data_IF_731450073063
#
_entry.id   IF_731450073063
#
_cell.length_a   1.000
_cell.length_b   1.000
_cell.length_c   1.000
_cell.angle_alpha   90.00
_cell.angle_beta   90.00
_cell.angle_gamma   90.00
#
_symmetry.space_group_name_H-M   'P 1'
#
loop_
_entity.id
_entity.type
_entity.pdbx_description
1 polymer ?
#
# COMPACT_ATOMS: atom_id res chain seq x y z
N UNK A 1 49.40 14.13 42.38
CA UNK A 1 49.45 13.45 41.49
C UNK A 1 47.59 13.51 41.37
N UNK A 2 46.87 13.30 42.29
CA UNK A 2 45.59 12.74 42.50
C UNK A 2 44.78 14.03 41.64
N UNK A 3 44.87 15.44 41.71
CA UNK A 3 44.32 16.30 41.17
C UNK A 3 44.61 16.32 39.76
N UNK A 4 45.62 16.08 38.81
CA UNK A 4 46.07 15.97 37.74
C UNK A 4 44.89 14.92 36.54
N UNK A 5 45.09 13.79 37.70
CA UNK A 5 44.48 12.74 36.97
C UNK A 5 43.14 13.30 36.65
N UNK A 6 42.08 13.82 37.49
CA UNK A 6 40.87 13.65 37.62
C UNK A 6 40.38 14.92 36.13
N UNK A 7 41.29 15.64 36.09
CA UNK A 7 41.28 17.11 34.65
C UNK A 7 41.37 15.87 33.92
N UNK A 8 42.11 15.12 33.39
CA UNK A 8 42.23 14.51 32.21
C UNK A 8 41.66 13.66 31.68
N UNK A 9 40.94 13.11 32.85
CA UNK A 9 39.54 12.19 32.59
C UNK A 9 38.28 12.82 32.33
N UNK A 10 38.06 14.00 32.86
CA UNK A 10 37.47 14.67 32.56
C UNK A 10 36.97 15.54 30.96
N UNK A 11 37.98 15.85 30.91
CA UNK A 11 38.50 15.98 29.16
C UNK A 11 38.52 15.65 28.60
N UNK A 12 39.03 14.37 28.82
CA UNK A 12 38.52 13.14 28.04
C UNK A 12 37.36 12.84 27.47
N UNK A 13 36.48 12.98 28.58
CA UNK A 13 35.01 12.45 28.34
C UNK A 13 34.40 13.77 27.63
N UNK A 14 34.37 14.62 28.52
CA UNK A 14 33.55 16.20 26.98
C UNK A 14 34.63 16.12 25.97
N UNK A 15 35.35 15.77 25.62
CA UNK A 15 35.70 15.51 24.00
C UNK A 15 35.33 14.35 23.03
N UNK A 16 35.30 13.29 24.06
CA UNK A 16 34.47 11.72 23.41
C UNK A 16 32.99 12.33 23.26
N UNK A 17 32.08 12.97 24.82
CA UNK A 17 30.59 13.31 23.93
C UNK A 17 30.55 13.86 23.19
N UNK A 18 31.68 15.39 22.69
CA UNK A 18 31.31 16.33 21.48
C UNK A 18 31.74 15.90 20.64
N UNK A 19 32.49 14.46 20.29
CA UNK A 19 32.59 13.89 19.24
C UNK A 19 31.31 13.06 18.62
N UNK A 20 31.02 12.69 19.72
CA UNK A 20 29.36 12.07 19.22
C UNK A 20 28.17 12.81 19.39
N UNK A 21 28.30 13.88 19.74
CA UNK A 21 27.13 14.68 18.84
C UNK A 21 27.35 15.40 17.67
N UNK A 22 28.72 15.92 17.36
CA UNK A 22 28.94 15.74 16.22
C UNK A 22 28.63 15.42 15.03
N UNK A 23 29.00 13.57 15.28
CA UNK A 23 28.73 12.58 14.68
C UNK A 23 27.24 12.48 14.34
N UNK A 24 26.42 12.56 15.20
CA UNK A 24 25.37 12.43 15.69
C UNK A 24 24.32 13.69 14.47
N UNK A 25 24.75 14.25 14.66
CA UNK A 25 24.29 16.26 14.25
C UNK A 25 24.68 15.48 12.46
N UNK A 26 25.80 14.91 12.17
CA UNK A 26 26.12 14.42 10.62
C UNK A 26 25.01 13.72 10.23
N UNK A 27 24.47 12.49 11.31
CA UNK A 27 24.19 11.75 10.57
C UNK A 27 22.63 12.37 10.44
N UNK A 28 22.07 13.26 10.95
CA UNK A 28 20.59 13.48 11.46
C UNK A 28 20.63 14.58 10.13
N UNK A 29 22.08 14.63 9.51
CA UNK A 29 21.78 15.93 8.06
C UNK A 29 21.47 15.41 6.91
N UNK A 30 22.66 14.15 7.14
CA UNK A 30 22.71 13.64 5.72
C UNK A 30 21.02 12.65 5.63
N UNK A 31 20.34 12.62 7.00
CA UNK A 31 19.08 11.36 6.74
C UNK A 31 18.43 12.64 6.33
N UNK A 32 18.72 14.15 6.67
CA UNK A 32 17.60 15.21 6.35
C UNK A 32 17.40 15.14 4.99
N UNK A 33 18.64 15.28 4.54
CA UNK A 33 19.20 15.90 2.76
C UNK A 33 18.15 14.47 2.45
N UNK A 34 18.82 13.18 2.41
CA UNK A 34 17.84 11.55 2.04
C UNK A 34 16.42 12.26 1.91
N UNK A 35 15.83 12.47 3.04
CA UNK A 35 14.33 12.83 2.82
C UNK A 35 13.68 13.81 2.28
N UNK A 36 14.65 15.40 2.08
CA UNK A 36 14.69 15.89 1.22
C UNK A 36 14.43 16.16 -0.42
N UNK A 37 15.30 14.82 -0.75
CA UNK A 37 15.48 14.31 -2.06
C UNK A 37 14.67 13.21 -2.41
N UNK A 38 14.16 12.44 -1.47
CA UNK A 38 12.72 11.81 -1.33
C UNK A 38 11.25 11.92 -1.81
N UNK A 39 11.42 13.15 -1.35
CA UNK A 39 10.55 14.26 -1.32
C UNK A 39 10.23 14.46 -2.45
N UNK A 40 10.93 15.80 -3.09
CA UNK A 40 11.60 15.80 -4.55
C UNK A 40 10.98 14.72 -5.48
N UNK A 41 11.42 14.03 -5.18
CA UNK A 41 11.34 12.33 -6.49
C UNK A 41 10.02 12.29 -6.37
N UNK A 42 9.19 12.03 -4.97
CA UNK A 42 7.84 11.81 -4.81
C UNK A 42 6.72 12.76 -5.21
N UNK A 43 7.11 13.88 -5.29
CA UNK A 43 6.61 15.53 -5.74
C UNK A 43 6.91 14.95 -7.61
N UNK A 44 7.65 15.22 -7.43
CA UNK A 44 8.16 14.60 -9.28
C UNK A 44 7.62 13.54 -10.01
N UNK A 45 7.12 12.39 -9.09
CA UNK A 45 6.45 11.19 -9.23
C UNK A 45 4.72 11.59 -9.68
N UNK A 46 4.43 12.01 -8.59
CA UNK A 46 3.01 12.75 -8.33
C UNK A 46 2.29 13.31 -9.52
N UNK A 47 3.47 13.99 -9.70
CA UNK A 47 3.22 15.58 -10.77
C UNK A 47 3.04 14.58 -12.52
N UNK A 48 3.80 13.55 -12.40
CA UNK A 48 3.68 13.11 -13.98
C UNK A 48 2.47 11.98 -13.74
N UNK A 49 2.34 11.13 -13.03
CA UNK A 49 1.29 10.40 -12.87
C UNK A 49 0.47 11.57 -13.21
N UNK A 50 -0.39 12.72 -12.46
CA UNK A 50 -1.51 13.69 -12.68
C UNK A 50 -1.55 13.94 -13.91
N UNK A 51 -0.46 14.43 -14.52
CA UNK A 51 -0.78 14.45 -16.15
C UNK A 51 -1.18 13.11 -17.00
N UNK A 52 -0.53 12.09 -16.66
CA UNK A 52 -1.19 11.24 -17.21
C UNK A 52 -2.64 10.98 -17.11
N UNK A 53 -3.26 11.13 -15.68
CA UNK A 53 -4.50 11.39 -15.39
C UNK A 53 -5.44 12.23 -16.31
N UNK A 54 -4.64 13.53 -16.18
CA UNK A 54 -5.31 14.22 -16.97
C UNK A 54 -5.47 14.43 -18.25
N UNK A 55 -4.18 13.57 -18.97
CA UNK A 55 -4.57 13.14 -20.94
C UNK A 55 -5.59 12.51 -20.48
N UNK A 56 -5.93 11.41 -20.06
CA UNK A 56 -6.71 9.93 -20.18
C UNK A 56 -8.09 10.97 -19.97
N UNK A 57 -8.43 11.76 -19.02
CA UNK A 57 -9.52 12.34 -18.88
C UNK A 57 -10.04 13.06 -20.05
N UNK A 58 -9.00 13.76 -20.55
CA UNK A 58 -9.12 15.24 -21.70
C UNK A 58 -9.19 14.02 -23.03
N UNK A 59 -9.13 12.98 -23.47
CA UNK A 59 -9.79 12.24 -24.29
C UNK A 59 -10.85 11.42 -24.27
N UNK A 60 -11.70 11.37 -22.71
CA UNK A 60 -12.57 10.68 -22.52
C UNK A 60 -13.73 11.82 -22.74
N UNK A 61 -13.64 12.94 -22.50
CA UNK A 61 -14.71 14.08 -22.50
C UNK A 61 -14.79 14.34 -23.99
N UNK A 62 -13.65 13.97 -24.95
CA UNK A 62 -13.44 14.38 -26.45
C UNK A 62 -14.29 12.98 -26.93
N UNK A 63 -14.59 12.21 -26.19
CA UNK A 63 -15.31 11.20 -26.52
C UNK A 63 -14.67 9.93 -27.76
N UNK A 64 -13.38 10.07 -27.23
CA UNK A 64 -12.28 9.27 -27.71
C UNK A 64 -11.59 8.12 -26.76
N UNK A 65 -12.55 6.93 -26.13
CA UNK A 65 -12.00 6.18 -25.35
C UNK A 65 -10.96 5.11 -26.22
N UNK A 66 -10.99 4.67 -27.18
CA UNK A 66 -9.67 4.16 -27.82
C UNK A 66 -9.03 4.62 -27.86
N UNK A 67 -8.54 5.93 -27.91
CA UNK A 67 -7.47 6.99 -27.72
C UNK A 67 -6.83 6.57 -26.58
N UNK A 68 -7.36 6.96 -25.41
CA UNK A 68 -7.51 6.86 -24.12
C UNK A 68 -7.05 5.38 -23.52
N UNK A 69 -7.47 3.99 -23.69
CA UNK A 69 -6.81 2.93 -23.85
C UNK A 69 -5.68 3.02 -24.38
N UNK A 70 -5.29 3.57 -26.06
CA UNK A 70 -3.87 3.18 -26.41
C UNK A 70 -3.02 4.08 -25.68
N UNK A 71 -3.30 4.63 -25.07
CA UNK A 71 -2.57 5.90 -24.38
C UNK A 71 -2.51 5.05 -22.78
N UNK A 72 -3.10 4.82 -22.60
CA UNK A 72 -2.93 3.83 -20.82
C UNK A 72 -2.07 2.49 -21.52
N UNK A 73 -1.87 2.02 -22.37
CA UNK A 73 -1.19 0.68 -22.71
C UNK A 73 -0.23 1.18 -22.79
N UNK A 74 0.10 2.30 -23.98
CA UNK A 74 1.78 2.86 -23.93
C UNK A 74 2.37 3.06 -22.07
N UNK A 75 1.37 3.27 -21.30
CA UNK A 75 2.71 3.87 -19.82
C UNK A 75 2.30 3.03 -19.64
N UNK A 76 1.44 1.79 -19.25
CA UNK A 76 1.49 0.67 -18.29
C UNK A 76 1.95 -0.98 -18.50
N UNK A 77 2.25 -0.78 -20.05
CA UNK A 77 2.09 -2.39 -20.56
C UNK A 77 1.36 -3.41 -19.83
N UNK A 78 1.19 -4.23 -20.83
CA UNK A 78 0.52 -5.61 -20.57
C UNK A 78 -0.41 -5.80 -19.53
N UNK A 79 -0.95 -4.56 -19.06
CA UNK A 79 -2.57 -5.16 -18.06
C UNK A 79 -3.59 -5.40 -18.49
N UNK A 80 -3.58 -6.32 -19.59
CA UNK A 80 -4.35 -6.67 -20.14
C UNK A 80 -4.82 -8.31 -20.24
N UNK A 81 -5.64 -8.99 -19.75
CA UNK A 81 -6.29 -9.93 -19.80
C UNK A 81 -6.94 -11.09 -18.74
N UNK A 82 -7.47 -10.96 -17.92
CA UNK A 82 -7.88 -11.35 -16.73
C UNK A 82 -9.17 -10.83 -16.91
N UNK A 83 -9.99 -12.05 -17.15
CA UNK A 83 -11.68 -12.22 -16.99
C UNK A 83 -12.77 -11.88 -17.22
N UNK A 84 -13.38 -12.29 -17.92
CA UNK A 84 -14.93 -11.71 -18.21
C UNK A 84 -16.00 -12.04 -17.55
N UNK A 85 -15.71 -13.17 -16.43
CA UNK A 85 -16.70 -14.05 -15.85
C UNK A 85 -17.04 -13.79 -14.04
N UNK A 86 -16.52 -12.25 -13.82
CA UNK A 86 -16.63 -12.06 -11.98
C UNK A 86 -17.19 -10.70 -12.31
N UNK A 87 -18.26 -10.29 -12.32
CA UNK A 87 -18.64 -9.22 -12.02
C UNK A 87 -19.62 -8.21 -11.35
N UNK A 88 -19.31 -7.20 -10.25
CA UNK A 88 -20.00 -7.01 -9.52
C UNK A 88 -21.02 -5.76 -10.73
N UNK A 89 -21.98 -5.05 -10.64
CA UNK A 89 -22.45 -4.14 -10.93
C UNK A 89 -21.69 -2.28 -10.97
N UNK A 90 -20.73 -2.61 -10.36
CA UNK A 90 -19.55 -1.30 -10.49
C UNK A 90 -18.54 -1.55 -11.27
N UNK A 91 -18.40 -0.58 -11.87
CA UNK A 91 -17.42 -0.96 -12.76
C UNK A 91 -15.66 -0.60 -12.59
N UNK A 92 -16.14 0.13 -11.77
CA UNK A 92 -14.50 0.68 -11.03
C UNK A 92 -13.95 -0.28 -10.08
N UNK A 93 -14.87 -1.14 -9.43
CA UNK A 93 -14.36 -2.40 -8.52
C UNK A 93 -14.30 -3.27 -9.26
N UNK A 94 -14.77 -3.84 -10.57
CA UNK A 94 -14.47 -4.72 -11.49
C UNK A 94 -13.10 -4.33 -12.08
N UNK A 95 -12.48 -3.22 -12.11
CA UNK A 95 -10.92 -2.78 -12.91
C UNK A 95 -10.25 -2.81 -12.00
N UNK A 96 -10.72 -2.96 -10.32
CA UNK A 96 -9.47 -2.61 -9.61
C UNK A 96 -9.31 -4.48 -9.15
N UNK A 97 -10.33 -5.10 -9.04
CA UNK A 97 -9.99 -6.04 -9.21
C UNK A 97 -9.10 -7.42 -9.95
N UNK A 98 -9.38 -6.80 -11.18
CA UNK A 98 -8.48 -7.23 -12.47
C UNK A 98 -7.22 -6.72 -12.24
N UNK A 99 -7.40 -5.48 -11.49
CA UNK A 99 -5.78 -5.04 -11.45
C UNK A 99 -4.83 -5.83 -10.09
N UNK A 100 -5.69 -5.68 -9.38
CA UNK A 100 -5.13 -6.97 -8.08
C UNK A 100 -5.08 -8.10 -8.57
N UNK A 101 -5.44 -8.97 -9.37
CA UNK A 101 -5.14 -10.25 -9.84
C UNK A 101 -4.15 -10.49 -10.20
N UNK A 102 -4.03 -9.48 -11.49
CA UNK A 102 -2.38 -9.26 -11.95
C UNK A 102 -1.15 -8.77 -11.14
N UNK A 103 -1.35 -8.19 -10.08
CA UNK A 103 -0.33 -7.66 -9.44
C UNK A 103 0.03 -9.25 -8.45
N UNK A 104 -1.17 -9.44 -7.90
CA UNK A 104 -1.27 -10.69 -7.23
C UNK A 104 -0.19 -11.91 -7.80
N UNK A 105 -0.46 -12.23 -9.04
CA UNK A 105 0.41 -12.98 -10.10
C UNK A 105 1.97 -12.47 -10.13
N UNK A 106 1.67 -11.48 -10.38
CA UNK A 106 3.43 -10.96 -10.46
C UNK A 106 4.05 -11.03 -9.25
N UNK A 107 3.68 -11.08 -8.31
CA UNK A 107 4.01 -11.25 -6.88
C UNK A 107 4.23 -12.54 -6.64
N UNK A 108 3.62 -13.62 -7.47
CA UNK A 108 3.56 -14.99 -6.96
C UNK A 108 2.71 -15.32 -6.23
N UNK A 109 1.78 -14.43 -5.92
CA UNK A 109 0.27 -15.01 -4.73
C UNK A 109 -0.92 -15.19 -6.04
N UNK A 110 -1.75 -16.32 -5.43
CA UNK A 110 -2.70 -15.86 -5.88
C UNK A 110 -3.82 -15.06 -5.26
N UNK A 111 -4.62 -15.04 -6.23
CA UNK A 111 -6.08 -13.97 -5.59
C UNK A 111 -6.94 -14.92 -6.25
N UNK A 112 -7.87 -15.47 -4.86
CA UNK A 112 -9.15 -16.31 -5.36
C UNK A 112 -10.33 -15.02 -5.01
N UNK A 113 -11.34 -15.27 -6.13
CA UNK A 113 -12.55 -14.56 -6.14
C UNK A 113 -13.64 -14.92 -5.75
N UNK A 114 -15.06 -14.71 -4.89
CA UNK A 114 -16.24 -15.26 -4.74
C UNK A 114 -16.76 -13.97 -4.67
N UNK A 115 -17.52 -13.76 -6.25
CA UNK A 115 -18.46 -12.75 -6.13
C UNK A 115 -19.67 -12.91 -6.22
N UNK A 116 -20.65 -13.07 -4.89
CA UNK A 116 -21.63 -13.58 -4.98
C UNK A 116 -22.93 -12.31 -5.05
N UNK A 117 -22.32 -10.51 -4.96
CA UNK A 117 -23.08 -9.95 -5.00
C UNK A 117 -23.59 -9.35 -6.85
N UNK A 118 -24.28 -8.62 -6.38
CA UNK A 118 -24.51 -7.63 -7.25
C UNK A 118 -24.09 -6.32 -7.50
N UNK A 119 -24.06 -5.62 -6.50
CA UNK A 119 -24.21 -4.46 -5.81
C UNK A 119 -24.35 -3.21 -6.72
N UNK A 120 -25.48 -3.38 -7.21
CA UNK A 120 -26.09 -2.68 -8.42
C UNK A 120 -26.53 -0.89 -7.50
N UNK A 121 -26.68 -0.86 -6.99
CA UNK A 121 -26.65 0.68 -6.29
C UNK A 121 -25.95 0.87 -4.89
N UNK A 122 -24.60 1.40 -5.11
CA UNK A 122 -24.28 1.49 -3.30
C UNK A 122 -24.43 2.16 -2.74
N UNK A 123 -24.56 2.49 -1.50
CA UNK A 123 -24.56 3.51 -0.45
C UNK A 123 -22.96 4.45 -0.23
N UNK A 124 -22.50 3.57 -0.90
CA UNK A 124 -20.99 4.41 -0.50
C UNK A 124 -20.09 5.03 -2.45
N UNK A 125 -19.69 5.88 -2.79
CA UNK A 125 -19.16 6.10 -3.54
C UNK A 125 -18.08 4.92 -4.14
N UNK A 126 -18.22 4.52 -5.20
CA UNK A 126 -17.45 3.40 -6.04
C UNK A 126 -15.60 3.75 -5.42
N UNK A 127 -15.39 5.13 -6.24
CA UNK A 127 -13.77 5.06 -5.68
C UNK A 127 -13.53 5.18 -3.69
N UNK A 128 -14.29 5.24 -3.20
CA UNK A 128 -14.56 4.96 -1.63
C UNK A 128 -14.11 3.63 -1.47
N UNK A 129 -15.57 2.57 -2.15
CA UNK A 129 -15.17 1.46 -2.05
C UNK A 129 -13.99 0.38 -2.47
N UNK A 130 -13.34 1.56 -3.71
CA UNK A 130 -12.08 0.83 -4.35
C UNK A 130 -10.72 1.37 -3.20
N UNK A 131 -10.86 2.67 -2.49
CA UNK A 131 -9.60 2.88 -1.94
C UNK A 131 -10.37 1.92 -0.32
N UNK A 132 -11.11 1.58 0.22
CA UNK A 132 -10.97 0.12 1.19
C UNK A 132 -10.53 -1.66 0.75
N UNK A 133 -11.01 -1.54 -0.47
CA UNK A 133 -10.56 -2.55 -1.03
C UNK A 133 -9.31 -2.75 -1.47
N UNK A 134 -8.43 -1.81 -2.25
CA UNK A 134 -7.35 -2.11 -2.33
C UNK A 134 -5.89 -2.07 -0.94
N UNK A 135 -6.71 -1.22 0.05
CA UNK A 135 -6.04 -1.18 0.91
C UNK A 135 -6.12 -3.13 1.78
N UNK A 136 -7.06 -3.21 1.58
CA UNK A 136 -7.35 -4.48 2.04
C UNK A 136 -6.34 -5.76 1.54
N UNK A 137 -6.61 -5.49 0.64
CA UNK A 137 -6.02 -6.64 -0.39
C UNK A 137 -4.64 -6.85 -0.45
N UNK A 138 -3.88 -4.86 -0.56
CA UNK A 138 -2.75 -4.92 -0.42
C UNK A 138 -1.86 -5.40 0.94
N UNK A 139 -2.50 -5.30 2.04
CA UNK A 139 -2.20 -5.89 3.20
C UNK A 139 -1.97 -7.20 3.32
N UNK A 140 -2.86 -7.76 2.60
CA UNK A 140 -3.39 -9.11 2.76
C UNK A 140 -2.09 -9.92 1.96
N UNK A 141 -1.82 -9.66 0.53
CA UNK A 141 -0.76 -9.45 -0.08
C UNK A 141 0.45 -9.38 0.17
N UNK A 142 0.87 -8.15 0.95
CA UNK A 142 1.94 -8.38 1.95
C UNK A 142 2.27 -9.36 3.28
N UNK A 143 0.87 -9.98 3.41
CA UNK A 143 1.11 -10.98 4.64
C UNK A 143 1.58 -12.06 4.24
N UNK A 144 0.97 -12.42 3.08
CA UNK A 144 0.89 -13.66 2.33
C UNK A 144 2.23 -13.92 1.55
N UNK A 145 2.73 -12.74 0.56
CA UNK A 145 3.80 -13.39 0.47
C UNK A 145 5.14 -13.03 1.21
N UNK A 146 4.82 -11.84 1.92
CA UNK A 146 6.12 -12.09 3.06
C UNK A 146 6.05 -13.25 4.19
N UNK A 147 5.51 -13.89 4.48
CA UNK A 147 5.26 -15.50 5.03
C UNK A 147 6.54 -16.42 4.63
N UNK A 148 6.62 -17.74 5.54
CA UNK A 148 7.19 -18.73 5.32
C UNK A 148 6.12 -19.66 5.69
N UNK A 149 6.12 -20.22 4.16
CA UNK A 149 4.46 -21.15 4.10
C UNK A 149 5.19 -22.45 3.98
N UNK A 150 4.32 -23.46 4.67
CA UNK A 150 4.33 -25.08 4.53
C UNK A 150 5.10 -25.46 2.79
N UNK A 151 5.83 -26.04 2.68
CA UNK A 151 6.28 -26.67 1.32
C UNK A 151 4.88 -26.86 0.40
N UNK A 152 5.36 -26.25 -0.63
CA UNK A 152 3.84 -27.13 -1.74
C UNK A 152 3.01 -25.65 -1.71
N UNK A 153 2.88 -25.10 -0.58
CA UNK A 153 1.95 -24.00 -0.66
C UNK A 153 2.11 -22.76 -1.39
N UNK A 154 1.20 -21.77 -1.74
CA UNK A 154 1.65 -20.65 -2.33
C UNK A 154 1.27 -19.71 -1.48
N UNK A 155 1.52 -17.96 -1.48
CA UNK A 155 0.58 -17.20 -1.22
C UNK A 155 -0.53 -16.94 -1.96
N UNK A 156 -1.85 -17.41 -0.73
CA UNK A 156 -3.05 -17.13 -1.21
C UNK A 156 -3.96 -15.88 -0.33
N UNK A 157 -4.83 -15.03 -1.35
CA UNK A 157 -5.88 -14.04 -0.55
C UNK A 157 -6.95 -14.33 -1.23
N UNK A 158 -7.90 -14.51 -0.20
CA UNK A 158 -9.31 -14.73 -0.74
C UNK A 158 -10.00 -13.32 -0.51
N UNK A 159 -10.52 -13.38 -2.11
CA UNK A 159 -11.76 -12.03 -1.14
C UNK A 159 -13.05 -12.42 -2.04
N UNK A 160 -13.97 -12.49 -0.63
CA UNK A 160 -15.87 -12.61 -0.67
C UNK A 160 -16.34 -11.15 -1.16
N UNK A 161 -17.35 -10.83 -2.02
CA UNK A 161 -18.07 -9.67 -2.21
C UNK A 161 -19.17 -10.69 -1.85
N UNK A 162 -20.13 -10.17 -0.87
CA UNK A 162 -21.58 -10.89 -0.85
C UNK A 162 -22.54 -9.49 -0.30
N UNK A 163 -23.61 -10.27 -0.33
CA UNK A 163 -24.81 -8.74 0.03
C UNK A 163 -26.06 -9.72 0.42
N UNK A 164 -26.24 -9.28 1.58
CA UNK A 164 -27.48 -9.86 2.50
C UNK A 164 -29.05 -8.87 2.63
N UNK A 165 -29.66 -8.96 3.05
CA UNK A 165 -31.30 -8.16 2.42
C UNK A 165 -30.96 -6.75 3.36
N UNK A 166 -29.92 -6.75 3.63
CA UNK A 166 -29.93 -5.49 4.62
C UNK A 166 -28.61 -4.57 4.28
N UNK A 167 -27.46 -5.23 3.62
CA UNK A 167 -25.93 -4.97 3.84
C UNK A 167 -24.78 -5.76 3.04
N UNK A 168 -23.96 -4.93 2.46
CA UNK A 168 -23.17 -5.49 1.34
C UNK A 168 -21.71 -5.70 2.27
N UNK A 169 -21.26 -6.72 2.02
CA UNK A 169 -20.42 -7.24 2.97
C UNK A 169 -19.11 -7.20 2.01
N UNK A 170 -17.92 -7.31 2.49
CA UNK A 170 -16.63 -8.28 1.66
C UNK A 170 -15.83 -8.67 2.96
N UNK A 171 -14.83 -9.77 2.23
CA UNK A 171 -13.94 -10.23 3.33
C UNK A 171 -12.83 -10.43 2.12
N UNK A 172 -11.69 -10.08 3.32
CA UNK A 172 -10.24 -10.35 2.45
C UNK A 172 -9.67 -11.02 4.10
N UNK A 173 -9.08 -12.39 3.39
CA UNK A 173 -7.97 -13.44 3.74
C UNK A 173 -7.29 -13.75 3.24
N UNK A 174 -6.49 -14.32 3.93
CA UNK A 174 -4.83 -14.19 3.74
C UNK A 174 -4.51 -15.71 4.16
N UNK A 175 -3.01 -16.35 3.91
CA UNK A 175 -2.73 -17.86 3.67
C UNK A 175 -1.02 -17.40 4.90
N UNK A 176 -0.94 -16.18 5.24
CA UNK A 176 0.13 -15.50 5.80
C UNK A 176 0.05 -15.73 7.64
N UNK A 177 1.27 -14.95 7.90
CA UNK A 177 0.48 -15.12 9.53
C UNK A 177 -0.40 -14.29 10.32
N UNK A 178 -1.07 -14.86 11.31
CA UNK A 178 -2.07 -13.95 11.87
C UNK A 178 -1.49 -12.57 12.89
N UNK A 179 -2.20 -12.18 12.78
CA UNK A 179 -2.49 -10.49 13.27
C UNK A 179 -1.86 -10.84 14.83
N UNK A 180 -1.29 -10.49 15.46
CA UNK A 180 -0.67 -11.04 16.83
C UNK A 180 -1.67 -10.51 17.59
N UNK A 181 -2.43 -10.57 18.96
CA UNK A 181 -3.41 -10.29 19.57
C UNK A 181 -3.13 -8.66 20.05
N UNK A 182 -2.32 -8.24 20.52
CA UNK A 182 -1.49 -6.87 21.00
C UNK A 182 -1.79 -5.83 19.76
N UNK A 183 -1.09 -6.42 18.76
CA UNK A 183 -1.49 -5.67 17.53
C UNK A 183 -2.61 -4.65 16.92
N UNK A 184 -3.74 -6.28 17.29
CA UNK A 184 -5.26 -5.72 16.25
C UNK A 184 -5.92 -4.65 17.28
N UNK A 185 -5.84 -3.96 18.41
CA UNK A 185 -6.34 -2.48 18.53
C UNK A 185 -5.36 -1.66 17.44
N UNK A 186 -3.98 -2.08 17.61
CA UNK A 186 -3.72 -0.70 17.16
C UNK A 186 -2.84 -0.85 15.92
N UNK A 187 -3.34 -1.91 14.82
CA UNK A 187 -3.55 -1.60 13.09
C UNK A 187 -4.53 -0.82 13.34
N UNK A 188 -5.33 0.18 13.37
CA UNK A 188 -6.17 0.81 13.10
C UNK A 188 -5.48 2.38 13.62
N UNK A 189 -4.78 2.29 14.26
CA UNK A 189 -4.11 3.74 14.42
C UNK A 189 -3.20 4.57 13.81
N UNK A 190 -3.15 5.19 13.29
CA UNK A 190 -2.22 6.33 11.96
C UNK A 190 -0.87 6.16 11.98
N UNK A 191 0.05 5.17 11.00
CA UNK A 191 1.17 5.55 11.50
C UNK A 191 1.50 3.76 12.01
N UNK A 192 0.92 2.91 12.57
CA UNK A 192 1.28 1.97 12.62
C UNK A 192 1.71 0.94 11.89
N UNK A 193 2.77 0.73 11.73
CA UNK A 193 3.13 -0.66 10.86
C UNK A 193 3.95 -1.60 11.31
N UNK A 194 3.69 -2.62 10.78
CA UNK A 194 4.49 -3.83 11.44
C UNK A 194 5.81 -4.03 10.22
N UNK A 195 5.46 -3.21 9.17
CA UNK A 195 6.19 -3.30 7.62
C UNK A 195 7.65 -2.70 7.73
N UNK A 196 8.83 -3.10 7.29
CA UNK A 196 10.09 -2.14 7.41
C UNK A 196 9.85 -1.19 6.08
N UNK A 197 8.75 -0.75 5.25
CA UNK A 197 8.89 0.18 4.63
C UNK A 197 7.01 0.34 4.44
N UNK A 198 6.56 0.97 4.86
CA UNK A 198 5.14 1.42 4.99
C UNK A 198 4.53 2.85 5.55
N UNK A 199 3.75 3.41 5.51
CA UNK A 199 3.29 4.68 5.88
C UNK A 199 2.02 4.28 7.18
N UNK A 200 1.68 3.00 7.41
CA UNK A 200 1.16 2.82 8.31
C UNK A 200 -0.30 3.08 8.57
N UNK A 201 -0.96 3.32 7.18
CA UNK A 201 -2.33 4.07 6.75
C UNK A 201 -3.41 3.66 6.37
N UNK A 202 -2.91 2.38 5.68
CA UNK A 202 -4.00 1.35 5.20
C UNK A 202 -5.15 1.19 5.75
N UNK A 203 -4.84 0.75 7.20
CA UNK A 203 -5.50 -0.14 7.92
C UNK A 203 -6.42 1.47 8.68
N UNK A 204 -5.87 2.01 9.00
CA UNK A 204 -6.39 3.96 9.54
C UNK A 204 -7.60 4.43 8.56
N UNK A 205 -7.35 4.47 7.14
CA UNK A 205 -7.80 4.91 6.35
C UNK A 205 -9.33 3.56 6.17
N UNK A 206 -9.12 2.58 6.44
CA UNK A 206 -9.89 1.39 6.19
C UNK A 206 -11.38 1.75 7.37
N UNK A 207 -10.53 2.19 8.15
CA UNK A 207 -11.37 2.70 10.03
C UNK A 207 -12.09 3.44 9.70
N UNK A 208 -11.65 4.97 9.00
CA UNK A 208 -12.15 5.98 8.75
C UNK A 208 -13.65 6.14 7.69
N UNK A 209 -13.52 5.45 6.38
CA UNK A 209 -14.21 5.49 5.55
C UNK A 209 -15.71 4.40 6.13
#
# INVERSE_FOLDING_TARGET
FTIVGWGALTDIGASLTSLRMVRRTQELEEAYVQLEDLNREMRAQRHDFMNHIQVVYSLIEMNEPGEAMAYMDKIYGDMQRVSRMMRTACPAVNALIQAKVVEASQRGAELKLSIAAKWDDPLMPAWEICRVLANLIDNALDAATGAELPAGEKPTVELVLGEDLRSWFFSVRNNGPAIPEKARVKIFEPGFTTKKTGQGMGLFIVNQT
#
